data_IF_929043572815
#
_entry.id   IF_929043572815
#
_cell.length_a   1.000
_cell.length_b   1.000
_cell.length_c   1.000
_cell.angle_alpha   90.00
_cell.angle_beta   90.00
_cell.angle_gamma   90.00
#
_symmetry.space_group_name_H-M   'P 1'
#
loop_
_entity.id
_entity.type
_entity.pdbx_description
1 polymer ?
#
# COMPACT_ATOMS: atom_id res chain seq x y z
N UNK A 1 25.15 18.29 -7.48
CA UNK A 1 24.78 16.99 -7.05
C UNK A 1 24.60 16.82 -5.43
N UNK A 2 25.50 17.33 -4.84
CA UNK A 2 26.04 16.93 -3.07
C UNK A 2 24.86 16.81 -2.48
N UNK A 3 23.22 17.75 -2.83
CA UNK A 3 21.83 17.65 -2.08
C UNK A 3 20.73 16.54 -2.21
N UNK A 4 20.82 15.71 -3.41
CA UNK A 4 20.01 14.46 -3.84
C UNK A 4 20.38 13.61 -2.78
N UNK A 5 21.48 13.30 -2.62
CA UNK A 5 22.33 12.12 -2.01
C UNK A 5 21.75 12.04 -0.31
N UNK A 6 22.03 13.67 0.29
CA UNK A 6 21.19 13.83 1.66
C UNK A 6 20.07 13.57 1.46
N UNK A 7 19.22 14.24 0.80
CA UNK A 7 17.71 13.89 1.03
C UNK A 7 16.91 12.27 0.87
N UNK A 8 18.01 11.85 -0.49
CA UNK A 8 17.63 10.22 -0.34
C UNK A 8 18.17 9.52 1.24
N UNK A 9 19.08 9.73 1.86
CA UNK A 9 19.68 9.37 3.16
C UNK A 9 18.97 9.52 4.11
N UNK A 10 18.67 10.69 4.51
CA UNK A 10 17.27 11.27 5.45
C UNK A 10 15.76 10.57 5.02
N UNK A 11 15.71 10.42 3.70
CA UNK A 11 14.13 9.38 3.59
C UNK A 11 14.33 7.96 4.22
N UNK A 12 15.81 7.61 3.65
CA UNK A 12 16.04 6.64 4.16
C UNK A 12 15.73 6.31 5.71
N UNK A 13 16.62 6.97 6.55
CA UNK A 13 16.47 6.99 7.95
C UNK A 13 15.01 7.36 8.35
N UNK A 14 14.20 8.13 7.85
CA UNK A 14 12.76 7.95 8.03
C UNK A 14 11.88 7.08 8.13
N UNK A 15 11.82 6.00 6.77
CA UNK A 15 11.78 5.24 6.43
C UNK A 15 11.96 4.23 7.74
N UNK A 16 13.20 3.75 8.29
CA UNK A 16 13.64 2.65 8.57
C UNK A 16 13.02 3.06 10.44
N UNK A 17 13.06 4.50 10.82
CA UNK A 17 12.78 4.53 12.05
C UNK A 17 11.01 4.21 12.35
N UNK A 18 10.12 4.90 10.50
CA UNK A 18 8.81 4.27 10.85
C UNK A 18 8.17 2.83 10.66
N UNK A 19 9.57 2.17 10.03
CA UNK A 19 9.32 0.62 10.11
C UNK A 19 9.49 -0.23 11.37
N UNK A 20 10.35 0.49 12.41
CA UNK A 20 10.82 0.21 13.60
C UNK A 20 9.57 0.75 14.41
N UNK A 21 8.68 1.86 14.14
CA UNK A 21 7.72 2.40 14.64
C UNK A 21 6.29 1.14 14.79
N UNK A 22 6.15 1.07 13.42
CA UNK A 22 5.50 0.10 13.13
C UNK A 22 5.73 -1.46 13.30
N UNK A 23 6.84 -1.67 13.99
CA UNK A 23 7.43 -3.12 14.56
C UNK A 23 7.16 -3.24 15.80
N UNK A 24 7.33 -1.87 17.14
CA UNK A 24 7.45 -1.23 18.16
C UNK A 24 5.34 -1.51 18.29
N UNK A 25 4.60 -1.06 17.63
CA UNK A 25 3.26 -1.06 17.76
C UNK A 25 2.51 -2.28 17.69
N UNK A 26 3.01 -2.85 16.82
CA UNK A 26 2.29 -4.41 16.42
C UNK A 26 2.60 -5.59 17.48
N UNK A 27 3.48 -4.98 18.62
CA UNK A 27 3.46 -6.29 19.54
C UNK A 27 2.82 -6.25 21.01
N UNK A 28 1.09 -6.01 20.27
CA UNK A 28 0.23 -6.03 21.69
C UNK A 28 -0.90 -6.18 20.69
N UNK A 29 -1.41 -6.35 19.33
CA UNK A 29 -2.31 -6.56 18.72
C UNK A 29 -2.46 -7.96 17.81
N UNK A 30 -3.63 -8.31 18.05
CA UNK A 30 -3.82 -9.67 17.39
C UNK A 30 -2.53 -10.13 16.36
N UNK A 31 -1.86 -10.96 16.74
CA UNK A 31 -0.59 -11.31 15.50
C UNK A 31 -0.98 -11.98 14.45
N UNK A 32 -1.57 -11.43 13.64
CA UNK A 32 -1.48 -12.16 12.55
C UNK A 32 -0.76 -12.19 11.72
N UNK A 33 0.65 -11.50 11.48
CA UNK A 33 2.06 -11.96 10.72
C UNK A 33 2.64 -12.76 11.33
N UNK A 34 2.18 -13.34 12.44
CA UNK A 34 2.96 -14.82 13.20
C UNK A 34 2.54 -16.00 12.32
N UNK A 35 1.58 -15.94 11.49
CA UNK A 35 0.97 -16.85 10.62
C UNK A 35 1.68 -16.96 9.76
N UNK A 36 2.95 -15.84 9.19
CA UNK A 36 3.90 -16.01 8.00
C UNK A 36 5.40 -16.31 8.54
N UNK A 37 5.38 -17.57 8.99
CA UNK A 37 7.37 -17.79 8.70
C UNK A 37 8.09 -18.44 7.43
N UNK A 38 7.21 -18.49 6.82
CA UNK A 38 7.23 -19.55 5.41
C UNK A 38 7.35 -18.26 4.02
N UNK A 39 6.70 -17.02 4.14
CA UNK A 39 6.93 -15.86 3.11
C UNK A 39 8.25 -15.12 3.69
N UNK A 40 8.72 -15.12 4.44
CA UNK A 40 9.63 -14.28 5.12
C UNK A 40 11.41 -15.32 5.15
N UNK A 41 11.00 -16.62 4.72
CA UNK A 41 12.34 -17.27 4.43
C UNK A 41 12.78 -17.84 3.83
N UNK A 42 12.08 -17.88 2.66
CA UNK A 42 12.36 -18.03 1.47
C UNK A 42 13.36 -17.05 1.11
N UNK A 43 15.21 -18.03 0.22
CA UNK A 43 15.96 -17.04 0.03
C UNK A 43 15.63 -16.30 -1.14
N UNK A 44 14.81 -14.78 -0.98
CA UNK A 44 14.82 -14.04 -1.83
C UNK A 44 16.23 -13.77 -2.05
N UNK A 45 16.22 -13.91 -3.27
CA UNK A 45 17.25 -13.44 -4.51
C UNK A 45 17.46 -12.18 -3.95
N UNK A 46 19.00 -11.49 -3.91
CA UNK A 46 18.81 -10.45 -3.12
C UNK A 46 18.49 -9.21 -4.01
N UNK A 47 17.19 -7.99 -4.39
CA UNK A 47 16.66 -7.92 -4.93
C UNK A 47 17.59 -7.13 -6.13
N UNK A 48 17.16 -7.74 -7.59
CA UNK A 48 18.27 -7.37 -8.60
C UNK A 48 18.36 -5.36 -8.26
N UNK A 49 20.08 -5.35 -8.42
CA UNK A 49 20.44 -3.63 -8.55
C UNK A 49 19.01 -3.00 -9.30
N UNK A 50 18.02 -1.89 -8.80
CA UNK A 50 16.99 -1.18 -8.85
C UNK A 50 17.58 -0.58 -10.30
N UNK A 51 16.80 -1.17 -11.64
CA UNK A 51 17.52 -0.21 -12.43
C UNK A 51 17.47 1.30 -12.73
N UNK A 52 18.42 1.86 -12.86
CA UNK A 52 18.64 3.57 -13.04
C UNK A 52 17.18 4.02 -13.91
N UNK A 53 17.17 3.71 -14.24
CA UNK A 53 15.53 4.14 -14.90
C UNK A 53 13.88 3.80 -14.49
N UNK A 54 14.35 2.95 -13.71
CA UNK A 54 13.16 2.30 -12.91
C UNK A 54 11.53 3.38 -12.82
N UNK A 55 12.28 4.65 -12.73
CA UNK A 55 11.00 5.70 -12.57
C UNK A 55 10.56 5.97 -14.51
N UNK A 56 10.97 5.74 -14.93
CA UNK A 56 10.55 5.94 -16.50
C UNK A 56 9.33 4.62 -16.68
N UNK A 57 9.12 3.85 -15.65
CA UNK A 57 8.18 2.83 -16.05
C UNK A 57 6.42 3.47 -15.27
N UNK A 58 6.87 4.81 -15.12
CA UNK A 58 5.62 5.18 -14.58
C UNK A 58 4.62 5.71 -15.12
N UNK A 59 3.40 5.31 -15.60
CA UNK A 59 2.94 5.67 -17.29
C UNK A 59 2.01 7.46 -16.70
N UNK A 60 3.02 8.35 -16.43
CA UNK A 60 2.62 9.71 -16.29
C UNK A 60 1.71 10.50 -17.02
N UNK A 61 1.28 9.65 -18.53
CA UNK A 61 0.04 9.88 -19.34
C UNK A 61 -0.94 9.29 -19.22
N UNK A 62 -1.40 8.06 -18.18
CA UNK A 62 -2.34 7.24 -17.99
C UNK A 62 -3.38 8.22 -17.42
N UNK A 63 -4.51 7.81 -17.18
CA UNK A 63 -5.30 7.97 -16.23
C UNK A 63 -5.36 7.80 -14.86
N UNK A 64 -4.93 6.70 -14.68
CA UNK A 64 -4.82 6.46 -12.96
C UNK A 64 -3.50 7.15 -12.59
N UNK A 65 -2.41 7.82 -13.20
CA UNK A 65 -2.17 8.47 -12.74
C UNK A 65 -2.05 10.21 -12.77
N UNK A 66 -2.82 10.35 -13.82
CA UNK A 66 -2.97 11.87 -13.82
C UNK A 66 -4.57 12.22 -12.96
N UNK A 67 -5.16 11.23 -12.56
CA UNK A 67 -6.34 11.44 -12.12
C UNK A 67 -6.27 11.45 -10.46
N UNK A 68 -4.95 10.61 -10.29
CA UNK A 68 -4.52 10.63 -8.63
C UNK A 68 -5.05 11.85 -8.09
N UNK A 69 -5.36 11.70 -7.10
CA UNK A 69 -5.11 12.72 -6.13
C UNK A 69 -3.78 13.44 -5.30
N UNK A 70 -3.46 14.60 -5.49
CA UNK A 70 -2.61 15.33 -4.58
C UNK A 70 -2.63 15.47 -3.10
N UNK A 71 -3.86 15.18 -2.81
CA UNK A 71 -3.76 15.48 -1.09
C UNK A 71 -5.08 14.38 -0.46
N UNK A 72 -4.83 14.37 0.64
CA UNK A 72 -5.14 13.31 1.05
C UNK A 72 -7.07 13.91 2.32
N UNK A 73 -7.87 13.17 2.00
CA UNK A 73 -8.88 13.94 1.85
C UNK A 73 -9.24 13.01 3.99
N UNK A 74 -9.79 13.97 4.93
CA UNK A 74 -9.85 13.16 6.25
C UNK A 74 -11.19 12.49 6.55
N UNK A 75 -11.08 11.51 6.57
CA UNK A 75 -12.21 10.60 6.88
C UNK A 75 -13.25 11.20 7.94
N UNK A 76 -14.80 11.40 7.31
CA UNK A 76 -15.48 12.10 8.25
C UNK A 76 -15.48 11.16 9.82
N UNK A 77 -15.74 9.81 9.81
CA UNK A 77 -15.90 9.08 10.71
C UNK A 77 -15.31 8.51 11.62
N UNK A 78 -13.99 8.08 10.95
CA UNK A 78 -12.50 7.76 11.19
C UNK A 78 -11.40 9.09 11.30
N UNK A 79 -11.67 9.68 12.55
CA UNK A 79 -10.78 10.54 13.02
C UNK A 79 -9.23 10.33 12.24
N UNK A 80 -8.34 9.49 12.90
CA UNK A 80 -7.13 8.88 12.36
C UNK A 80 -6.98 8.42 10.85
N UNK A 81 -7.79 8.18 10.00
CA UNK A 81 -8.21 7.72 8.39
C UNK A 81 -8.13 9.33 7.61
N UNK A 82 -7.36 9.08 6.78
CA UNK A 82 -7.25 10.07 5.45
C UNK A 82 -7.80 9.27 4.06
N UNK A 83 -8.51 9.79 3.29
CA UNK A 83 -8.57 8.81 2.16
C UNK A 83 -8.01 9.70 0.77
N UNK A 84 -7.77 8.40 -0.12
CA UNK A 84 -6.58 8.91 -1.21
C UNK A 84 -7.53 8.82 -2.37
N UNK A 85 -7.79 10.01 -2.76
CA UNK A 85 -8.84 9.50 -4.16
C UNK A 85 -8.49 9.03 -5.77
N UNK A 86 -8.28 7.81 -6.39
CA UNK A 86 -7.82 7.54 -7.37
C UNK A 86 -8.62 6.82 -8.33
N UNK A 87 -7.84 6.15 -9.58
CA UNK A 87 -8.50 5.57 -10.37
C UNK A 87 -8.62 4.40 -10.21
N UNK A 88 -9.37 3.54 -10.79
CA UNK A 88 -9.09 1.48 -10.39
C UNK A 88 -8.36 1.46 -11.79
N UNK A 89 -8.50 0.38 -12.11
CA UNK A 89 -8.26 -0.10 -13.81
C UNK A 89 -9.09 -0.16 -14.33
N UNK A 90 -10.22 -0.64 -13.98
CA UNK A 90 -11.94 -0.42 -14.45
C UNK A 90 -11.67 0.53 -14.56
N UNK A 91 -11.39 2.04 -14.31
CA UNK A 91 -11.60 3.52 -14.55
C UNK A 91 -12.48 3.69 -13.97
N UNK A 92 -13.39 3.46 -12.87
CA UNK A 92 -13.77 3.83 -11.64
C UNK A 92 -13.34 4.72 -10.96
N UNK A 93 -14.02 5.90 -10.36
CA UNK A 93 -13.50 6.51 -8.94
C UNK A 93 -13.47 5.52 -7.98
N UNK A 94 -12.19 6.37 -7.06
CA UNK A 94 -12.05 4.73 -6.10
C UNK A 94 -11.80 6.00 -4.44
N UNK A 95 -11.65 5.23 -3.30
CA UNK A 95 -10.89 5.53 -2.20
C UNK A 95 -10.24 5.08 -1.67
N UNK A 96 -8.54 5.25 -1.28
CA UNK A 96 -7.79 4.23 -0.70
C UNK A 96 -7.61 4.73 0.69
N UNK A 97 -8.29 3.77 2.29
CA UNK A 97 -7.63 4.48 3.13
C UNK A 97 -6.33 4.31 3.65
N UNK A 98 -5.74 5.78 4.03
CA UNK A 98 -4.38 6.15 4.44
C UNK A 98 -4.80 6.24 6.02
N UNK A 99 -3.86 5.65 6.94
CA UNK A 99 -3.89 5.19 7.75
C UNK A 99 -2.57 4.53 8.50
N UNK A 100 -2.06 4.57 9.47
CA UNK A 100 -0.54 4.26 9.70
C UNK A 100 -0.89 3.23 10.65
N UNK A 101 -2.37 3.09 11.40
CA UNK A 101 -2.56 1.76 12.60
C UNK A 101 -4.17 0.79 11.71
N UNK A 102 -4.25 0.96 10.52
CA UNK A 102 -5.52 0.39 9.91
C UNK A 102 -5.74 -0.75 9.88
N UNK A 103 -4.40 -1.92 9.87
CA UNK A 103 -4.62 -3.26 10.80
C UNK A 103 -4.59 -3.28 11.81
N UNK A 104 -4.45 -2.55 12.90
CA UNK A 104 -4.92 -2.59 14.09
C UNK A 104 -7.00 -2.54 14.50
N UNK A 105 -6.77 -1.43 13.67
CA UNK A 105 -7.88 -0.88 14.12
C UNK A 105 -9.38 -2.19 13.30
N UNK A 106 -8.74 -3.16 12.61
CA UNK A 106 -9.92 -3.72 12.14
C UNK A 106 -10.20 -3.54 11.07
N UNK A 107 -9.65 -2.20 10.32
CA UNK A 107 -10.82 -1.73 9.50
C UNK A 107 -11.25 -2.70 8.24
N UNK A 108 -10.05 -3.59 8.05
CA UNK A 108 -10.83 -4.43 6.77
C UNK A 108 -11.77 -5.81 7.65
N UNK A 109 -12.08 -5.94 8.87
CA UNK A 109 -12.55 -6.93 9.54
C UNK A 109 -13.86 -6.92 8.81
N UNK A 110 -15.01 -6.09 8.10
CA UNK A 110 -15.87 -6.23 7.71
C UNK A 110 -16.34 -7.09 6.09
N UNK A 111 -14.53 -7.12 5.27
CA UNK A 111 -14.62 -7.18 4.34
C UNK A 111 -14.01 -8.94 4.42
N UNK A 112 -14.06 -9.79 5.41
CA UNK A 112 -13.72 -11.05 5.47
C UNK A 112 -14.97 -11.67 4.61
N UNK A 113 -16.27 -11.78 5.10
CA UNK A 113 -17.37 -12.68 4.45
C UNK A 113 -17.06 -12.75 3.30
N UNK A 114 -16.62 -11.52 2.29
CA UNK A 114 -16.85 -11.68 0.41
C UNK A 114 -15.32 -11.75 0.39
N UNK A 115 -14.69 -12.07 0.94
CA UNK A 115 -12.91 -12.94 0.65
C UNK A 115 -12.32 -14.12 1.07
N UNK A 116 -13.88 -15.17 0.78
CA UNK A 116 -13.36 -16.78 0.97
C UNK A 116 -12.14 -17.54 0.07
N UNK A 117 -10.85 -17.87 0.78
CA UNK A 117 -10.47 -18.55 0.13
C UNK A 117 -9.36 -17.71 -0.62
N UNK A 118 -9.30 -16.39 -0.48
CA UNK A 118 -8.55 -15.67 -1.22
C UNK A 118 -6.71 -15.91 -0.50
N UNK A 119 -5.93 -15.63 -1.38
CA UNK A 119 -4.53 -15.44 -1.13
C UNK A 119 -3.90 -14.51 0.19
N UNK A 120 -3.54 -14.86 1.28
CA UNK A 120 -3.34 -14.18 2.52
C UNK A 120 -2.28 -12.94 1.99
N UNK A 121 -1.35 -12.59 1.00
CA UNK A 121 -0.51 -11.75 0.52
C UNK A 121 -1.10 -10.63 -0.13
N UNK A 122 -2.31 -10.55 -0.66
CA UNK A 122 -2.98 -9.46 -1.06
C UNK A 122 -3.43 -8.87 0.09
N UNK A 123 -4.35 -9.60 1.26
CA UNK A 123 -4.54 -9.13 2.41
C UNK A 123 -3.68 -8.27 2.65
N UNK A 124 -2.08 -8.32 3.21
CA UNK A 124 -1.03 -7.67 3.45
C UNK A 124 -0.73 -6.49 2.99
N UNK A 125 -0.31 -7.26 1.64
CA UNK A 125 -0.11 -5.93 0.14
C UNK A 125 -1.50 -4.69 0.16
N UNK A 126 -2.51 -4.96 0.53
CA UNK A 126 -3.69 -4.13 0.43
C UNK A 126 -3.61 -3.32 2.03
N UNK A 127 -2.91 -4.12 3.01
CA UNK A 127 -2.76 -3.38 4.60
C UNK A 127 -1.74 -2.35 4.10
N UNK A 128 -0.28 -3.14 3.93
CA UNK A 128 0.77 -2.68 3.54
C UNK A 128 0.99 -1.02 2.99
N UNK A 129 0.06 -1.15 1.84
CA UNK A 129 -0.03 0.16 1.09
C UNK A 129 -1.19 1.32 1.38
N UNK A 130 -1.55 1.06 2.04
CA UNK A 130 -2.52 1.93 3.19
C UNK A 130 -1.57 2.64 4.46
N UNK A 131 -0.94 1.80 4.84
CA UNK A 131 -0.27 2.52 5.74
C UNK A 131 0.59 3.19 5.42
N UNK A 132 1.49 2.51 4.09
CA UNK A 132 2.14 3.83 3.69
C UNK A 132 2.03 4.65 2.87
N UNK A 133 0.80 5.26 2.48
CA UNK A 133 -0.10 6.06 1.68
C UNK A 133 -0.10 6.73 2.62
N UNK A 134 -0.10 7.02 3.82
CA UNK A 134 -0.45 7.96 4.85
C UNK A 134 0.66 8.74 5.21
N UNK A 135 1.49 8.22 4.70
CA UNK A 135 2.77 9.20 4.83
C UNK A 135 3.02 10.47 4.19
N UNK A 136 2.99 11.68 5.13
CA UNK A 136 3.04 12.80 5.02
C UNK A 136 4.43 13.16 4.13
N UNK A 137 3.99 14.28 2.75
CA UNK A 137 5.02 14.31 2.11
C UNK A 137 5.58 13.20 0.80
N UNK A 138 4.59 12.00 1.17
CA UNK A 138 4.87 11.24 -0.23
C UNK A 138 4.80 11.79 -1.63
N UNK A 139 5.82 11.29 -2.57
CA UNK A 139 6.47 11.93 -3.58
C UNK A 139 4.46 11.18 -4.89
N UNK A 140 4.33 12.02 -5.35
CA UNK A 140 3.20 11.61 -6.30
C UNK A 140 3.79 10.21 -6.94
N UNK A 141 4.29 9.73 -7.90
CA UNK A 141 5.08 8.76 -7.90
C UNK A 141 4.92 7.57 -6.89
N UNK A 142 5.28 8.03 -6.07
CA UNK A 142 5.34 6.28 -4.97
C UNK A 142 3.81 6.37 -4.58
N UNK A 143 2.90 7.57 -4.40
CA UNK A 143 1.45 7.05 -4.13
C UNK A 143 0.79 6.57 -5.10
N UNK A 144 1.00 7.03 -6.36
CA UNK A 144 0.66 6.05 -7.43
C UNK A 144 0.82 4.79 -7.69
N UNK A 145 2.04 4.38 -7.25
CA UNK A 145 2.56 2.28 -7.01
C UNK A 145 1.58 2.29 -5.53
N UNK A 146 1.50 2.92 -4.91
CA UNK A 146 0.94 2.21 -3.55
C UNK A 146 -0.57 2.24 -3.64
N UNK A 147 -1.11 3.06 -4.64
CA UNK A 147 -2.30 2.85 -4.98
C UNK A 147 -2.90 1.93 -6.23
N UNK A 148 -1.82 1.49 -7.01
CA UNK A 148 -1.92 0.56 -8.14
C UNK A 148 -1.68 -1.31 -7.09
N UNK A 149 -1.04 -0.69 -6.17
CA UNK A 149 -0.89 -2.16 -5.58
C UNK A 149 -2.00 -2.30 -4.12
N UNK A 150 -2.89 -1.35 -3.92
CA UNK A 150 -4.10 -1.36 -3.02
C UNK A 150 -5.27 -1.73 -4.21
N UNK A 151 -5.29 -1.27 -5.32
CA UNK A 151 -6.38 -1.90 -6.60
C UNK A 151 -5.91 -2.82 -6.94
N UNK A 152 -4.94 -3.34 -7.26
CA UNK A 152 -4.49 -4.80 -7.93
C UNK A 152 -4.96 -5.99 -6.56
N UNK A 153 -4.71 -5.39 -5.08
CA UNK A 153 -4.86 -6.12 -3.94
C UNK A 153 -6.35 -6.49 -3.71
N UNK A 154 -7.01 -5.36 -3.58
CA UNK A 154 -8.47 -5.27 -3.89
C UNK A 154 -9.28 -6.51 -4.91
N UNK A 155 -8.84 -6.13 -6.45
CA UNK A 155 -8.98 -6.95 -7.42
C UNK A 155 -8.94 -8.49 -7.41
N UNK A 156 -7.54 -9.07 -6.44
CA UNK A 156 -7.23 -10.88 -6.60
C UNK A 156 -8.42 -11.11 -5.27
N UNK A 157 -8.72 -9.96 -3.98
CA UNK A 157 -9.58 -10.62 -3.36
C UNK A 157 -10.90 -10.37 -3.58
N UNK A 158 -11.38 -10.00 -4.50
CA UNK A 158 -12.50 -9.73 -5.20
C UNK A 158 -13.29 -10.91 -5.85
N UNK A 159 -13.61 -12.26 -4.95
CA UNK A 159 -13.73 -13.67 -5.66
C UNK A 159 -15.02 -13.64 -6.63
N UNK A 160 -15.82 -12.57 -7.29
CA UNK A 160 -16.48 -12.33 -8.36
C UNK A 160 -15.22 -12.61 -9.58
N UNK A 161 -14.42 -12.29 -9.61
CA UNK A 161 -13.48 -12.11 -11.06
C UNK A 161 -13.16 -13.19 -11.14
N UNK A 162 -13.48 -14.68 -10.91
CA UNK A 162 -13.41 -15.99 -11.63
C UNK A 162 -13.57 -15.62 -13.01
N UNK A 163 -12.25 -16.39 -13.14
CA UNK A 163 -12.22 -16.64 -15.03
C UNK A 163 -13.36 -16.90 -16.21
N UNK A 164 -14.46 -17.51 -15.64
CA UNK A 164 -15.53 -16.82 -16.44
C UNK A 164 -16.47 -16.07 -17.12
N UNK A 165 -15.61 -14.58 -16.76
CA UNK A 165 -16.03 -13.53 -17.33
C UNK A 165 -15.28 -13.01 -18.45
N UNK A 166 -14.47 -13.18 -19.16
CA UNK A 166 -13.75 -13.20 -19.81
C UNK A 166 -14.41 -13.51 -21.46
#
# INVERSE_FOLDING_TARGET
MSSQIHFMAEMEEDIDDLLQEIEQARGEADDWWQDFPDVLTSPLDPPPRIASDVLDEIPRADLTYTQLSTTLIPHQIYPNVKLLEFRTFSGAMAYQPCCKDIDLMGFFKPLRPIEPGVDRLFKVARAWSCIIQSLEGLPKDLRWVLATVYNFANDMLCTKLSEDTM
#
